data_IF_241557149307
#
_entry.id   IF_241557149307
#
_cell.length_a   1.000
_cell.length_b   1.000
_cell.length_c   1.000
_cell.angle_alpha   90.00
_cell.angle_beta   90.00
_cell.angle_gamma   90.00
#
_symmetry.space_group_name_H-M   'P 1'
#
loop_
_entity.id
_entity.type
_entity.pdbx_description
1 polymer ?
#
# COMPACT_ATOMS: atom_id res chain seq x y z
N UNK A 1 -9.12 1.94 -10.49
CA UNK A 1 -7.60 1.75 -10.58
C UNK A 1 -6.78 3.48 -10.39
N UNK A 2 -6.32 3.82 -9.56
CA UNK A 2 -5.56 5.00 -9.38
C UNK A 2 -4.57 4.71 -11.19
N UNK A 3 -4.28 6.28 -11.20
CA UNK A 3 -3.14 6.13 -12.26
C UNK A 3 -2.20 5.57 -11.66
N UNK A 4 -1.09 5.85 -10.80
CA UNK A 4 0.19 5.68 -10.21
C UNK A 4 -0.30 4.38 -10.16
N UNK A 5 -1.13 3.39 -9.33
CA UNK A 5 -1.20 2.06 -9.54
C UNK A 5 -0.88 1.08 -10.78
N UNK A 6 -1.61 1.53 -11.33
CA UNK A 6 -1.49 1.20 -12.80
C UNK A 6 -0.29 1.58 -13.66
N UNK A 7 0.51 2.32 -13.84
CA UNK A 7 1.72 2.65 -14.06
C UNK A 7 3.18 1.74 -13.24
N UNK A 8 2.65 1.63 -11.70
CA UNK A 8 3.54 0.73 -10.82
C UNK A 8 3.35 -0.59 -11.23
N UNK A 9 2.23 -0.94 -11.61
CA UNK A 9 2.11 -2.10 -12.27
C UNK A 9 2.58 -2.49 -13.42
N UNK A 10 2.70 -1.79 -14.63
CA UNK A 10 2.98 -1.50 -15.77
C UNK A 10 4.66 -1.76 -15.72
N UNK A 11 5.49 -1.16 -14.73
CA UNK A 11 6.81 -0.78 -14.38
C UNK A 11 7.33 -2.25 -13.77
N UNK A 12 6.67 -2.99 -12.94
CA UNK A 12 6.85 -3.80 -12.16
C UNK A 12 7.87 -4.76 -12.97
N UNK A 13 9.01 -5.24 -12.58
CA UNK A 13 9.81 -6.06 -12.82
C UNK A 13 9.32 -7.68 -12.41
N UNK A 14 9.85 -8.59 -13.06
CA UNK A 14 9.46 -10.37 -13.29
C UNK A 14 10.02 -10.55 -11.51
N UNK A 15 10.96 -9.78 -11.05
CA UNK A 15 11.47 -10.37 -9.77
C UNK A 15 10.47 -9.72 -8.42
N UNK A 16 10.06 -8.37 -8.86
CA UNK A 16 9.31 -7.51 -7.64
C UNK A 16 8.25 -8.14 -8.32
N UNK A 17 7.28 -8.90 -9.35
CA UNK A 17 5.76 -9.18 -9.38
C UNK A 17 5.46 -10.48 -8.21
N UNK A 18 4.96 -9.05 -7.35
CA UNK A 18 4.38 -9.78 -6.00
C UNK A 18 2.69 -9.10 -6.28
N UNK A 19 2.25 -8.79 -4.78
CA UNK A 19 1.00 -8.00 -5.30
C UNK A 19 1.40 -6.63 -5.44
N UNK A 20 0.42 -5.50 -6.26
CA UNK A 20 0.43 -3.99 -5.99
C UNK A 20 -1.17 -4.08 -5.65
N UNK A 21 -1.47 -3.52 -4.54
CA UNK A 21 -2.64 -3.36 -4.35
C UNK A 21 -3.46 -2.35 -5.18
N UNK A 22 -4.48 -2.69 -5.44
CA UNK A 22 -5.60 -1.85 -6.42
C UNK A 22 -6.32 -0.87 -5.48
N UNK A 23 -6.02 0.45 -4.69
CA UNK A 23 -6.79 1.01 -4.08
C UNK A 23 -6.78 2.64 -4.63
N UNK A 24 -8.03 3.05 -4.05
CA UNK A 24 -7.87 4.72 -4.10
C UNK A 24 -7.84 5.47 -3.42
N UNK A 25 -7.49 6.89 -3.30
CA UNK A 25 -7.21 8.07 -3.11
C UNK A 25 -8.60 8.11 -2.27
N UNK A 26 -8.61 8.20 -0.65
CA UNK A 26 -9.92 8.46 0.09
C UNK A 26 -10.79 7.15 0.03
N UNK A 27 -10.10 5.84 -0.16
CA UNK A 27 -11.08 4.68 0.16
C UNK A 27 -10.59 4.02 1.23
N UNK A 28 -11.36 3.73 1.76
CA UNK A 28 -11.54 2.93 3.67
C UNK A 28 -11.32 1.64 3.31
N UNK A 29 -10.30 0.97 3.96
CA UNK A 29 -9.88 -0.60 3.41
C UNK A 29 -9.19 -1.03 4.85
N UNK A 30 -8.89 -2.49 5.09
CA UNK A 30 -8.07 -2.69 6.39
C UNK A 30 -6.52 -2.65 6.07
N UNK A 31 -5.43 -2.59 6.90
CA UNK A 31 -4.24 -2.41 6.30
C UNK A 31 -3.67 -3.32 5.70
N UNK A 32 -4.26 -4.68 6.25
CA UNK A 32 -3.90 -6.11 5.31
C UNK A 32 -3.78 -6.08 3.71
N UNK A 33 -4.99 -5.04 3.33
CA UNK A 33 -4.98 -4.69 1.75
C UNK A 33 -3.36 -3.79 1.23
N UNK A 34 -2.92 -3.37 2.27
CA UNK A 34 -1.80 -2.95 2.09
C UNK A 34 -0.52 -3.46 2.56
N UNK A 35 -0.82 -4.20 4.14
CA UNK A 35 0.48 -4.45 4.74
C UNK A 35 0.59 -5.76 4.79
N UNK A 36 1.69 -6.82 4.47
CA UNK A 36 1.39 -8.28 4.52
C UNK A 36 1.79 -9.06 5.74
N UNK A 37 2.20 -7.96 6.71
CA UNK A 37 1.87 -8.34 8.13
C UNK A 37 3.58 -8.39 8.63
N UNK A 38 4.45 -8.33 7.80
CA UNK A 38 5.73 -8.57 8.37
C UNK A 38 6.41 -6.91 8.38
N UNK A 39 7.35 -7.29 9.70
CA UNK A 39 7.77 -6.15 10.22
C UNK A 39 7.26 -5.79 11.12
N UNK A 40 7.41 -4.13 11.37
CA UNK A 40 6.49 -2.77 12.53
C UNK A 40 5.31 -2.75 11.90
N UNK A 41 4.27 -2.56 12.34
CA UNK A 41 3.24 -2.28 12.11
C UNK A 41 3.32 -0.74 11.85
N UNK A 42 3.34 -0.39 10.34
CA UNK A 42 3.20 0.77 9.54
C UNK A 42 1.86 1.80 10.29
N UNK A 43 2.64 3.04 11.09
CA UNK A 43 1.33 4.04 11.69
C UNK A 43 1.00 5.28 10.34
N UNK A 44 1.66 4.95 9.64
CA UNK A 44 1.35 6.19 8.59
C UNK A 44 1.39 6.10 7.08
N UNK A 45 2.56 5.00 6.67
CA UNK A 45 2.28 4.92 5.66
C UNK A 45 3.08 3.27 5.24
N UNK A 46 2.98 2.62 3.96
CA UNK A 46 3.85 1.91 3.61
C UNK A 46 4.17 1.03 2.10
N UNK A 47 5.21 0.59 1.77
CA UNK A 47 5.74 1.10 0.35
C UNK A 47 6.35 -0.59 -0.18
N UNK A 48 5.91 -0.59 -1.38
CA UNK A 48 6.26 -2.06 -2.04
C UNK A 48 7.15 -1.64 -3.32
N UNK A 49 8.02 -2.38 -3.37
CA UNK A 49 9.20 -2.44 -4.23
C UNK A 49 8.56 -2.84 -6.06
N UNK A 50 8.70 -1.71 -6.75
CA UNK A 50 8.53 -2.21 -8.08
C UNK A 50 9.23 -2.57 -9.10
N UNK A 51 10.55 -1.77 -8.84
CA UNK A 51 11.78 -2.02 -10.04
C UNK A 51 13.25 -1.90 -8.76
N UNK A 52 14.44 -2.60 -9.48
CA UNK A 52 15.74 -2.19 -8.37
C UNK A 52 15.76 -0.75 -7.47
N UNK A 53 15.22 -0.02 -8.82
CA UNK A 53 15.22 1.79 -7.96
C UNK A 53 14.12 2.24 -7.18
N UNK A 54 12.51 1.85 -8.06
CA UNK A 54 11.45 2.91 -7.85
C UNK A 54 10.26 1.93 -7.06
N UNK A 55 9.99 2.66 -6.31
CA UNK A 55 8.45 2.25 -5.08
C UNK A 55 7.66 2.33 -5.52
N UNK A 56 6.24 2.03 -5.15
CA UNK A 56 4.75 2.65 -5.17
C UNK A 56 4.79 3.01 -3.24
N UNK A 57 4.15 3.89 -2.99
CA UNK A 57 3.79 4.10 -1.56
C UNK A 57 2.35 4.61 -1.15
N UNK A 58 2.00 4.07 -0.19
CA UNK A 58 0.52 4.16 0.16
C UNK A 58 0.85 4.66 1.56
N UNK A 59 0.17 6.19 1.52
CA UNK A 59 -0.14 6.88 2.59
C UNK A 59 -1.01 6.87 3.19
N UNK A 60 -1.62 6.93 4.30
CA UNK A 60 -2.96 6.47 4.73
C UNK A 60 -3.38 7.06 6.82
N UNK A 61 -4.43 7.09 6.88
CA UNK A 61 -4.75 7.73 8.11
C UNK A 61 -5.33 6.77 9.11
N UNK A 62 -4.99 6.04 10.31
CA UNK A 62 -5.38 5.18 10.79
C UNK A 62 -7.19 5.38 11.63
N UNK A 63 -7.85 5.00 10.98
CA UNK A 63 -9.61 5.31 11.28
C UNK A 63 -9.86 4.84 12.66
N UNK A 64 -9.28 3.42 12.75
CA UNK A 64 -9.92 2.70 14.41
C UNK A 64 -9.08 1.04 14.30
N UNK A 65 -8.20 1.41 15.60
CA UNK A 65 -7.20 0.33 15.73
C UNK A 65 -7.92 -0.96 16.34
N UNK A 66 -7.82 -2.40 15.71
CA UNK A 66 -8.45 -3.41 16.29
C UNK A 66 -7.54 -4.22 17.17
N UNK A 67 -8.12 -5.41 17.57
CA UNK A 67 -7.04 -6.47 18.60
C UNK A 67 -6.18 -7.56 17.53
N UNK A 68 -6.33 -7.68 16.27
CA UNK A 68 -5.87 -7.80 15.37
C UNK A 68 -5.19 -6.72 14.29
N UNK A 69 -3.80 -6.36 14.55
CA UNK A 69 -3.27 -5.32 13.86
C UNK A 69 -3.69 -5.06 12.43
N UNK A 70 -3.78 -6.76 11.68
CA UNK A 70 -4.13 -6.39 10.17
C UNK A 70 -5.99 -6.36 10.06
N UNK A 71 -6.59 -6.28 11.12
CA UNK A 71 -7.78 -5.53 11.06
C UNK A 71 -8.13 -4.30 10.98
N UNK A 72 -7.03 -3.68 11.26
CA UNK A 72 -7.04 -2.08 11.57
C UNK A 72 -7.62 -0.90 10.38
N UNK A 73 -8.46 -0.58 10.65
CA UNK A 73 -9.47 -0.02 9.31
C UNK A 73 -8.61 1.41 9.14
N UNK A 74 -7.84 1.59 8.24
CA UNK A 74 -7.18 2.99 7.09
C UNK A 74 -7.74 3.97 6.23
N UNK A 75 -7.51 4.70 6.11
CA UNK A 75 -8.22 5.64 5.19
C UNK A 75 -6.72 5.74 4.23
N UNK A 76 -6.91 5.49 2.95
CA UNK A 76 -5.77 6.19 1.68
C UNK A 76 -5.88 7.56 1.72
N UNK A 77 -4.52 8.55 1.71
CA UNK A 77 -4.17 9.81 1.81
C UNK A 77 -3.84 10.25 0.48
N UNK A 78 -2.85 9.13 0.22
CA UNK A 78 -2.02 9.45 -1.40
C UNK A 78 -1.55 8.32 -1.24
N UNK A 79 -0.92 7.80 -3.02
CA UNK A 79 -0.61 7.13 -3.87
C UNK A 79 0.23 7.38 -4.29
N UNK A 80 1.74 7.38 -4.80
CA UNK A 80 2.53 7.88 -5.21
C UNK A 80 4.06 6.71 -5.71
N UNK A 81 4.45 7.11 -6.49
CA UNK A 81 5.82 6.55 -7.25
C UNK A 81 6.62 7.11 -6.61
N UNK A 82 7.92 6.38 -6.27
CA UNK A 82 8.99 7.25 -5.60
C UNK A 82 10.35 6.52 -6.28
#
# INVERSE_FOLDING_TARGET
>A
MNEVVKKAMEMMQEEYKGYIPDLEIGEICEINDVWDGIGEIPEESYSHQVTDADWINYEFEILGKKENELDTVIRIKNIELL
#
